data_IF_351493182166
#
_entry.id   IF_351493182166
#
_cell.length_a   1.000
_cell.length_b   1.000
_cell.length_c   1.000
_cell.angle_alpha   90.00
_cell.angle_beta   90.00
_cell.angle_gamma   90.00
#
_symmetry.space_group_name_H-M   'P 1'
#
loop_
_entity.id
_entity.type
_entity.pdbx_description
1 polymer ?
#
# COMPACT_ATOMS: atom_id res chain seq x y z
N UNK A 1 -27.47 62.39 44.74
CA UNK A 1 -26.10 61.47 44.02
C UNK A 1 -26.60 59.71 43.69
N UNK A 2 -27.49 59.49 44.70
CA UNK A 2 -27.97 57.91 44.10
C UNK A 2 -28.72 57.80 42.86
N UNK A 3 -29.53 58.31 42.38
CA UNK A 3 -30.10 58.29 41.49
C UNK A 3 -28.99 58.03 40.07
N UNK A 4 -28.33 58.84 39.78
CA UNK A 4 -27.14 58.82 38.96
C UNK A 4 -26.31 57.73 38.82
N UNK A 5 -25.84 56.76 40.28
CA UNK A 5 -25.60 55.70 40.56
C UNK A 5 -26.49 54.79 39.64
N UNK A 6 -28.32 54.40 40.44
CA UNK A 6 -28.78 53.44 39.48
C UNK A 6 -28.71 53.72 37.58
N UNK A 7 -28.86 54.66 37.19
CA UNK A 7 -28.89 55.23 36.06
C UNK A 7 -27.65 54.63 35.09
N UNK A 8 -26.48 54.91 35.78
CA UNK A 8 -25.24 53.69 35.44
C UNK A 8 -25.14 52.86 35.23
N UNK A 9 -25.85 52.06 36.06
CA UNK A 9 -26.37 50.46 36.39
C UNK A 9 -27.14 49.90 35.37
N UNK A 10 -28.26 50.95 35.34
CA UNK A 10 -29.07 50.04 33.93
C UNK A 10 -28.41 50.37 32.73
N UNK A 11 -27.67 51.27 32.04
CA UNK A 11 -27.01 51.42 31.05
C UNK A 11 -25.51 50.64 30.96
N UNK A 12 -25.25 49.61 32.25
CA UNK A 12 -24.20 48.73 32.06
C UNK A 12 -24.90 47.97 31.58
N UNK A 13 -25.97 47.48 32.31
CA UNK A 13 -27.20 46.59 31.96
C UNK A 13 -27.50 46.42 30.46
N UNK A 14 -27.86 47.58 29.46
CA UNK A 14 -28.41 47.58 28.46
C UNK A 14 -27.38 47.44 27.31
N UNK A 15 -26.57 47.74 27.58
CA UNK A 15 -24.95 47.64 27.16
C UNK A 15 -24.73 45.92 26.90
N UNK A 16 -24.30 45.39 27.84
CA UNK A 16 -24.53 43.97 28.05
C UNK A 16 -25.24 43.01 27.05
N UNK A 17 -26.53 43.36 27.76
CA UNK A 17 -28.19 42.47 26.86
C UNK A 17 -27.56 42.84 25.09
N UNK A 18 -27.42 44.49 25.11
CA UNK A 18 -26.79 44.35 23.62
C UNK A 18 -25.97 43.91 23.04
N UNK A 19 -24.79 43.67 23.43
CA UNK A 19 -23.61 42.86 23.03
C UNK A 19 -23.87 41.36 23.18
N UNK A 20 -24.35 40.79 24.23
CA UNK A 20 -25.67 39.53 23.79
C UNK A 20 -26.00 39.02 23.19
N UNK A 21 -26.77 40.17 22.49
CA UNK A 21 -27.77 40.27 21.55
C UNK A 21 -26.86 39.84 20.08
N UNK A 22 -25.89 40.62 19.91
CA UNK A 22 -24.84 41.01 18.79
C UNK A 22 -24.22 39.72 18.72
N UNK A 23 -23.90 39.18 19.82
CA UNK A 23 -23.14 37.55 19.40
C UNK A 23 -24.28 36.56 19.09
N UNK A 24 -25.39 36.80 19.87
CA UNK A 24 -26.35 35.89 19.75
C UNK A 24 -26.79 35.76 17.96
N UNK A 25 -26.84 37.30 17.23
CA UNK A 25 -27.09 37.34 15.54
C UNK A 25 -26.00 36.74 14.72
N UNK A 26 -24.60 37.56 15.36
CA UNK A 26 -23.38 36.91 14.42
C UNK A 26 -23.34 35.53 14.99
N UNK A 27 -23.44 34.74 15.80
CA UNK A 27 -23.57 32.94 15.89
C UNK A 27 -24.61 32.47 14.98
N UNK A 28 -25.73 33.22 14.55
CA UNK A 28 -27.15 32.79 13.88
C UNK A 28 -26.30 33.06 12.62
N UNK A 29 -25.83 34.08 12.35
CA UNK A 29 -25.34 34.52 10.85
C UNK A 29 -24.40 33.42 10.37
N UNK A 30 -23.49 33.39 11.42
CA UNK A 30 -22.30 32.22 11.46
C UNK A 30 -23.03 31.13 10.59
N UNK A 31 -23.78 30.27 11.33
CA UNK A 31 -24.86 29.15 11.50
C UNK A 31 -25.46 29.28 9.90
N UNK A 32 -25.87 30.31 9.54
CA UNK A 32 -26.82 30.72 8.15
C UNK A 32 -25.60 30.74 7.02
N UNK A 33 -24.64 30.71 7.29
CA UNK A 33 -23.45 30.68 6.20
C UNK A 33 -23.03 29.47 6.41
N UNK A 34 -22.65 28.43 7.14
CA UNK A 34 -22.02 27.33 7.25
C UNK A 34 -24.02 26.54 6.80
N UNK A 35 -25.28 26.47 6.94
CA UNK A 35 -25.83 25.71 6.43
C UNK A 35 -25.79 26.51 4.95
N UNK A 36 -25.71 27.42 3.81
CA UNK A 36 -25.63 27.50 2.85
C UNK A 36 -23.73 26.87 1.87
N UNK A 37 -22.99 27.43 2.59
CA UNK A 37 -22.15 26.00 2.18
C UNK A 37 -22.16 24.57 2.44
N UNK A 38 -22.58 24.11 3.48
CA UNK A 38 -23.24 22.34 3.21
C UNK A 38 -24.28 22.35 1.93
N UNK A 39 -25.13 23.26 1.71
CA UNK A 39 -26.34 22.96 0.84
C UNK A 39 -25.02 23.21 -0.84
N UNK A 40 -24.20 24.33 -0.94
CA UNK A 40 -23.28 24.17 -2.15
C UNK A 40 -22.73 23.14 -2.34
N UNK A 41 -22.25 22.39 -1.09
CA UNK A 41 -21.48 21.30 -1.02
C UNK A 41 -22.32 20.07 -1.58
N UNK A 42 -23.11 20.01 -1.41
CA UNK A 42 -24.37 18.78 -1.62
C UNK A 42 -24.97 19.07 -2.88
N UNK A 43 -24.97 20.63 -3.54
CA UNK A 43 -25.62 20.34 -5.01
C UNK A 43 -24.29 20.15 -5.77
N UNK A 44 -22.96 20.41 -5.52
CA UNK A 44 -21.66 19.66 -5.87
C UNK A 44 -21.64 18.17 -6.40
N UNK A 45 -21.96 17.54 -4.81
CA UNK A 45 -21.55 16.15 -4.68
C UNK A 45 -23.21 15.39 -5.54
N UNK A 46 -24.26 15.79 -5.97
CA UNK A 46 -25.40 15.60 -6.79
C UNK A 46 -25.06 16.02 -8.43
N UNK A 47 -24.45 16.95 -8.65
CA UNK A 47 -23.54 17.21 -9.80
C UNK A 47 -22.80 16.03 -10.31
N UNK A 48 -21.94 15.92 -9.45
CA UNK A 48 -20.48 14.48 -9.24
C UNK A 48 -21.11 13.41 -9.88
N UNK A 49 -22.78 13.26 -9.07
CA UNK A 49 -23.20 11.68 -9.44
C UNK A 49 -23.38 11.69 -10.49
N UNK A 50 -24.30 12.83 -11.40
CA UNK A 50 -24.49 12.60 -12.32
C UNK A 50 -23.69 12.85 -13.49
N UNK A 51 -22.76 13.30 -13.05
CA UNK A 51 -21.11 13.11 -14.42
C UNK A 51 -20.87 11.83 -14.03
N UNK A 52 -20.92 11.10 -12.78
CA UNK A 52 -20.42 10.04 -13.19
C UNK A 52 -21.24 8.80 -13.76
N UNK A 53 -22.42 8.83 -13.75
CA UNK A 53 -23.68 8.42 -14.71
C UNK A 53 -23.44 8.72 -16.11
N UNK A 54 -22.93 9.59 -16.37
CA UNK A 54 -22.83 10.01 -17.93
C UNK A 54 -21.85 9.48 -17.89
N UNK A 55 -20.61 9.64 -17.55
CA UNK A 55 -19.03 8.99 -17.43
C UNK A 55 -19.63 7.46 -17.83
N UNK A 56 -20.06 6.69 -17.10
CA UNK A 56 -20.70 5.00 -16.74
C UNK A 56 -21.10 4.64 -18.35
N UNK A 57 -22.03 5.93 -18.80
CA UNK A 57 -22.95 5.33 -19.92
C UNK A 57 -22.15 5.39 -21.04
N UNK A 58 -21.31 6.70 -21.63
CA UNK A 58 -19.92 6.73 -22.24
C UNK A 58 -18.80 5.44 -22.27
N UNK A 59 -18.73 4.92 -21.07
CA UNK A 59 -17.92 3.82 -21.41
C UNK A 59 -17.86 2.20 -21.66
N UNK A 60 -19.88 2.28 -21.15
CA UNK A 60 -20.54 1.19 -21.65
C UNK A 60 -20.92 1.23 -23.61
N UNK A 61 -20.79 2.10 -23.31
CA UNK A 61 -21.08 2.58 -25.38
C UNK A 61 -20.34 2.26 -26.05
N UNK A 62 -18.99 2.85 -25.68
CA UNK A 62 -17.31 2.32 -25.97
C UNK A 62 -17.45 0.90 -25.80
N UNK A 63 -17.62 0.35 -24.79
CA UNK A 63 -17.25 -1.15 -24.63
C UNK A 63 -17.93 -2.46 -25.72
N UNK A 64 -19.74 -1.63 -26.05
CA UNK A 64 -20.67 -2.38 -27.13
C UNK A 64 -19.91 -1.82 -28.13
N UNK A 65 -19.12 -1.29 -28.39
CA UNK A 65 -18.55 -0.43 -30.15
C UNK A 65 -17.30 -1.54 -30.44
N UNK A 66 -16.35 -1.70 -29.39
CA UNK A 66 -15.18 -2.36 -29.27
C UNK A 66 -15.53 -3.55 -29.55
N UNK A 67 -16.32 -4.51 -28.58
CA UNK A 67 -17.13 -5.66 -28.72
C UNK A 67 -17.96 -5.89 -29.78
N UNK A 68 -18.36 -4.75 -30.43
CA UNK A 68 -19.36 -4.89 -32.46
C UNK A 68 -17.99 -4.91 -33.30
N UNK A 69 -16.85 -4.42 -33.04
CA UNK A 69 -15.74 -4.43 -34.15
C UNK A 69 -14.96 -5.56 -33.81
N UNK A 70 -14.68 -6.01 -32.69
CA UNK A 70 -14.33 -7.38 -32.36
C UNK A 70 -14.89 -8.39 -33.57
N UNK A 71 -16.00 -8.54 -32.99
CA UNK A 71 -17.43 -9.58 -33.12
C UNK A 71 -17.15 -9.25 -35.37
N UNK A 72 -16.74 -8.28 -35.29
CA UNK A 72 -16.97 -7.88 -36.95
C UNK A 72 -15.77 -8.44 -37.90
N UNK A 73 -14.54 -8.57 -37.25
CA UNK A 73 -13.36 -8.99 -37.21
C UNK A 73 -13.27 -10.29 -37.44
N UNK A 74 -13.71 -11.31 -36.80
CA UNK A 74 -13.95 -12.42 -36.79
C UNK A 74 -14.91 -13.28 -37.51
N UNK A 75 -15.63 -12.86 -38.22
CA UNK A 75 -16.93 -13.02 -39.06
C UNK A 75 -16.27 -13.51 -40.33
N UNK A 76 -17.04 -14.39 -41.02
CA UNK A 76 -16.74 -14.20 -42.27
C UNK A 76 -17.31 -12.64 -43.31
N UNK A 77 -16.90 -11.98 -44.44
CA UNK A 77 -16.96 -11.59 -45.22
C UNK A 77 -18.68 -11.30 -45.40
N UNK A 78 -18.49 -12.07 -46.33
CA UNK A 78 -20.60 -12.64 -46.49
C UNK A 78 -21.37 -12.40 -45.74
N UNK A 79 -21.12 -12.83 -44.42
CA UNK A 79 -22.08 -12.79 -43.13
C UNK A 79 -22.00 -11.20 -42.15
N UNK A 80 -20.87 -10.28 -42.67
CA UNK A 80 -20.92 -8.60 -42.01
C UNK A 80 -22.31 -7.78 -42.43
N UNK A 81 -22.82 -8.18 -43.47
CA UNK A 81 -23.59 -7.39 -44.20
C UNK A 81 -25.53 -7.75 -43.19
N UNK A 82 -25.59 -8.92 -43.43
CA UNK A 82 -26.29 -9.89 -42.34
C UNK A 82 -26.45 -9.54 -40.94
N UNK A 83 -25.01 -9.65 -40.22
CA UNK A 83 -24.73 -9.22 -38.87
C UNK A 83 -25.24 -7.32 -38.30
N UNK A 84 -24.89 -6.41 -39.68
CA UNK A 84 -25.01 -5.33 -39.71
C UNK A 84 -26.43 -4.89 -39.51
N UNK A 85 -27.04 -5.79 -39.97
CA UNK A 85 -28.78 -5.61 -40.71
C UNK A 85 -29.53 -5.94 -39.47
N UNK A 86 -28.98 -7.04 -38.62
CA UNK A 86 -29.53 -7.32 -37.57
C UNK A 86 -29.29 -6.44 -36.24
N UNK A 87 -28.19 -5.96 -35.96
CA UNK A 87 -27.92 -4.99 -34.99
C UNK A 87 -28.38 -3.57 -35.48
N UNK A 88 -28.87 -3.34 -36.75
CA UNK A 88 -29.38 -2.15 -36.75
C UNK A 88 -31.18 -2.12 -36.27
N UNK A 89 -31.48 -3.21 -36.69
CA UNK A 89 -32.87 -3.42 -36.40
C UNK A 89 -33.39 -3.99 -35.09
N UNK A 90 -32.22 -4.50 -34.16
CA UNK A 90 -32.33 -4.79 -32.16
C UNK A 90 -30.78 -4.86 -32.05
N UNK A 91 -30.23 -3.89 -31.57
CA UNK A 91 -29.11 -3.99 -31.20
C UNK A 91 -29.03 -5.03 -30.21
N UNK A 92 -28.14 -5.99 -30.21
CA UNK A 92 -27.97 -7.09 -28.98
C UNK A 92 -27.81 -6.25 -27.73
N UNK A 93 -29.37 -6.42 -26.65
CA UNK A 93 -29.06 -5.83 -25.70
C UNK A 93 -27.51 -6.54 -24.60
N UNK A 94 -26.68 -5.42 -24.38
CA UNK A 94 -25.56 -5.62 -23.85
C UNK A 94 -25.64 -6.65 -22.83
N UNK A 95 -24.86 -7.81 -22.95
CA UNK A 95 -24.83 -8.86 -21.63
C UNK A 95 -24.38 -7.91 -20.71
N UNK A 96 -24.64 -7.23 -19.81
CA UNK A 96 -24.37 -6.33 -18.31
C UNK A 96 -23.31 -6.52 -17.69
N UNK A 97 -23.45 -8.00 -17.37
CA UNK A 97 -23.11 -8.31 -16.62
C UNK A 97 -21.30 -8.89 -16.73
N UNK A 98 -20.99 -9.03 -18.13
CA UNK A 98 -19.74 -9.60 -18.55
C UNK A 98 -19.03 -8.01 -19.05
N UNK A 99 -19.31 -7.29 -19.29
CA UNK A 99 -18.58 -6.23 -20.03
C UNK A 99 -18.40 -5.60 -18.91
N UNK A 100 -19.82 -5.42 -17.72
CA UNK A 100 -19.65 -4.38 -17.00
C UNK A 100 -18.56 -4.93 -15.93
N UNK A 101 -18.41 -6.51 -15.61
CA UNK A 101 -17.53 -7.30 -14.61
C UNK A 101 -16.32 -7.04 -15.07
N UNK A 102 -15.74 -7.14 -16.29
CA UNK A 102 -14.23 -6.62 -16.51
C UNK A 102 -13.71 -5.38 -16.86
N UNK A 103 -15.27 -4.38 -17.01
CA UNK A 103 -14.61 -3.16 -16.64
C UNK A 103 -14.18 -2.70 -15.00
N UNK A 104 -14.87 -3.27 -14.43
CA UNK A 104 -15.32 -3.27 -12.76
C UNK A 104 -14.04 -3.97 -12.47
N UNK A 105 -13.09 -5.05 -12.82
CA UNK A 105 -11.94 -5.66 -12.17
C UNK A 105 -10.79 -4.38 -12.65
N UNK A 106 -10.66 -3.98 -14.11
CA UNK A 106 -9.62 -3.11 -14.96
C UNK A 106 -9.78 -2.02 -13.69
N UNK A 107 -11.34 -1.42 -13.58
CA UNK A 107 -11.03 -0.25 -12.28
C UNK A 107 -10.58 -0.59 -11.25
N UNK A 108 -11.01 -1.58 -10.33
CA UNK A 108 -10.46 -2.01 -9.33
C UNK A 108 -9.08 -2.58 -8.98
N UNK A 109 -8.77 -2.72 -10.10
CA UNK A 109 -7.17 -3.00 -10.22
C UNK A 109 -6.47 -1.44 -10.28
N UNK A 110 -6.83 -0.78 -11.26
CA UNK A 110 -6.43 0.66 -10.91
C UNK A 110 -6.53 1.47 -9.73
N UNK A 111 -7.79 1.21 -9.17
CA UNK A 111 -7.72 2.09 -7.75
C UNK A 111 -7.00 0.95 -6.59
N UNK A 112 -6.49 -0.57 -7.06
CA UNK A 112 -6.09 -1.00 -5.82
C UNK A 112 -4.43 -0.48 -6.22
N UNK A 113 -4.09 -0.26 -7.13
CA UNK A 113 -2.17 0.41 -8.02
C UNK A 113 -2.28 1.50 -7.26
N UNK A 114 -3.33 2.23 -7.57
CA UNK A 114 -3.29 3.85 -6.49
C UNK A 114 -2.88 3.86 -5.46
N UNK A 115 -3.87 3.21 -4.36
CA UNK A 115 -3.72 2.95 -2.99
C UNK A 115 -2.61 1.99 -2.49
N UNK A 116 -1.69 1.29 -3.60
CA UNK A 116 -0.20 1.12 -2.59
C UNK A 116 0.52 2.28 -3.41
N UNK A 117 0.32 2.71 -4.24
CA UNK A 117 1.36 3.82 -4.33
C UNK A 117 1.45 5.02 -3.13
N UNK A 118 -0.10 5.28 -2.95
CA UNK A 118 -0.60 6.45 -1.74
C UNK A 118 0.23 5.52 -0.20
N UNK A 119 0.09 4.28 -0.39
CA UNK A 119 0.45 3.25 0.90
C UNK A 119 1.94 3.85 1.38
N UNK A 120 2.55 3.83 -0.04
CA UNK A 120 4.12 3.54 -0.03
C UNK A 120 4.80 4.97 0.09
N UNK A 121 3.78 5.54 -0.37
CA UNK A 121 4.41 7.03 -0.10
C UNK A 121 4.19 7.43 1.38
N UNK A 122 3.26 7.60 1.96
CA UNK A 122 2.87 7.26 3.53
C UNK A 122 3.48 6.79 4.19
N UNK A 123 3.75 5.34 4.09
CA UNK A 123 5.07 4.69 4.86
C UNK A 123 6.27 5.54 5.03
N UNK A 124 6.51 6.09 3.60
CA UNK A 124 8.22 6.79 3.34
C UNK A 124 7.66 8.25 4.25
N UNK A 125 6.98 8.76 4.18
CA UNK A 125 6.67 10.13 4.65
C UNK A 125 6.40 9.64 6.43
N UNK A 126 6.38 8.62 6.25
CA UNK A 126 5.93 7.89 8.34
C UNK A 126 7.50 7.90 8.77
N UNK A 127 8.20 7.31 8.05
CA UNK A 127 9.66 6.68 8.40
C UNK A 127 10.61 8.08 8.43
N UNK A 128 10.06 8.56 7.34
CA UNK A 128 11.07 9.97 7.28
C UNK A 128 10.89 11.23 8.69
N UNK A 129 9.16 11.62 8.80
CA UNK A 129 9.52 11.94 10.36
C UNK A 129 9.73 11.48 11.07
N UNK A 130 9.40 10.05 11.82
CA UNK A 130 10.26 8.99 12.58
C UNK A 130 12.09 9.40 13.17
N UNK A 131 12.75 9.18 11.87
CA UNK A 131 13.82 9.62 11.24
C UNK A 131 14.39 10.68 11.71
N UNK A 132 13.65 11.53 11.53
CA UNK A 132 13.68 13.35 11.86
C UNK A 132 13.15 13.48 13.20
N UNK A 133 12.19 13.21 14.00
CA UNK A 133 12.01 13.28 15.18
C UNK A 133 13.21 12.30 16.56
N UNK A 134 13.61 11.58 15.85
CA UNK A 134 15.00 10.78 16.32
C UNK A 134 16.36 11.35 16.53
N UNK A 135 16.73 12.37 14.76
CA UNK A 135 17.54 12.71 14.75
C UNK A 135 17.61 13.89 15.81
N UNK A 136 16.32 14.63 15.25
CA UNK A 136 16.47 15.90 16.50
C UNK A 136 16.56 15.54 17.64
N UNK A 137 15.58 14.80 18.74
CA UNK A 137 15.78 14.36 19.73
C UNK A 137 17.69 13.72 19.72
N UNK A 138 18.49 13.69 19.08
CA UNK A 138 19.78 13.08 19.51
C UNK A 138 20.88 14.09 18.95
N UNK A 139 20.31 15.07 18.46
CA UNK A 139 20.82 16.43 17.88
C UNK A 139 20.69 17.22 18.68
N UNK A 140 19.50 17.85 19.43
CA UNK A 140 19.30 18.82 20.38
C UNK A 140 19.86 17.99 21.84
N UNK A 141 21.04 18.93 21.77
CA UNK A 141 22.07 18.87 22.97
C UNK A 141 21.42 20.21 24.09
N UNK A 142 20.73 20.13 24.77
CA UNK A 142 20.41 20.51 26.06
C UNK A 142 21.34 21.81 25.93
N UNK A 143 21.42 23.33 26.10
CA UNK A 143 22.10 24.26 26.04
C UNK A 143 23.23 24.24 27.45
N UNK A 144 22.88 23.58 28.53
CA UNK A 144 23.65 22.95 29.45
C UNK A 144 24.69 22.15 29.10
N UNK A 145 24.20 20.56 28.88
CA UNK A 145 24.80 19.87 28.09
C UNK A 145 25.95 20.38 27.31
N UNK A 146 25.70 21.20 26.53
CA UNK A 146 26.65 22.14 25.28
C UNK A 146 27.57 23.17 25.85
N UNK A 147 27.13 23.48 27.17
CA UNK A 147 28.50 24.12 27.84
C UNK A 147 29.23 23.30 28.35
N UNK A 148 28.89 22.30 29.15
CA UNK A 148 29.54 20.82 29.87
C UNK A 148 30.51 20.67 28.56
N UNK A 149 30.23 20.22 27.44
CA UNK A 149 30.89 19.68 26.25
C UNK A 149 32.04 20.35 26.13
N UNK A 150 31.58 21.69 25.59
CA UNK A 150 32.66 22.49 25.80
C UNK A 150 33.49 22.85 26.63
N UNK A 151 33.11 22.84 27.60
CA UNK A 151 34.44 22.95 28.75
C UNK A 151 34.67 21.78 28.83
N UNK A 152 34.64 20.55 28.61
CA UNK A 152 35.16 19.08 28.50
C UNK A 152 36.07 19.58 27.14
N UNK A 153 35.92 19.83 26.38
CA UNK A 153 36.80 20.10 24.66
C UNK A 153 37.99 20.96 25.34
N UNK A 154 37.62 22.42 25.64
CA UNK A 154 38.01 23.15 26.28
C UNK A 154 39.36 22.67 27.40
N UNK A 155 39.28 21.88 28.67
CA UNK A 155 39.71 21.27 29.18
C UNK A 155 40.91 20.02 28.33
N UNK A 156 40.45 19.46 27.67
CA UNK A 156 41.10 18.73 26.54
C UNK A 156 41.98 19.72 25.64
N UNK A 157 41.65 20.48 25.03
CA UNK A 157 42.45 21.24 24.16
C UNK A 157 43.52 22.08 25.35
N UNK A 158 43.35 22.76 26.21
CA UNK A 158 44.37 23.20 27.69
C UNK A 158 45.00 22.18 27.87
N UNK A 159 44.58 20.99 28.10
CA UNK A 159 45.42 19.89 28.48
C UNK A 159 46.11 19.29 27.07
N UNK A 160 46.65 20.23 26.52
CA UNK A 160 47.43 19.56 25.50
C UNK A 160 49.00 19.32 25.54
N UNK A 161 48.62 18.32 26.89
CA UNK A 161 49.89 17.73 27.14
C UNK A 161 49.58 15.93 26.18
N UNK A 162 50.03 16.60 24.67
CA UNK A 162 50.88 15.39 24.12
C UNK A 162 49.20 13.88 23.87
N UNK A 163 48.95 13.71 22.97
CA UNK A 163 47.84 12.37 22.95
C UNK A 163 48.68 11.47 24.35
N UNK A 164 48.45 10.83 25.16
CA UNK A 164 49.23 10.05 25.71
C UNK A 164 48.76 8.55 25.10
N UNK A 165 49.86 7.72 25.32
CA UNK A 165 50.09 6.49 24.49
C UNK A 165 48.45 5.52 24.68
N UNK A 166 48.08 5.66 26.08
CA UNK A 166 46.83 5.24 26.62
C UNK A 166 45.50 5.82 25.85
N UNK A 167 45.37 6.91 25.06
CA UNK A 167 44.43 7.23 24.01
C UNK A 167 44.11 6.44 22.80
N UNK A 168 45.54 6.04 22.48
CA UNK A 168 45.83 5.31 21.22
C UNK A 168 45.62 4.06 21.44
N UNK A 169 45.94 3.32 22.79
CA UNK A 169 45.84 2.15 23.00
C UNK A 169 44.27 1.81 22.80
N UNK A 170 43.84 2.59 23.84
CA UNK A 170 42.26 2.74 23.28
C UNK A 170 41.63 2.83 22.08
N UNK A 171 41.93 3.39 21.67
CA UNK A 171 41.50 3.62 20.15
C UNK A 171 41.83 2.20 19.25
N UNK A 172 42.99 1.45 19.49
CA UNK A 172 43.46 0.20 18.97
C UNK A 172 42.80 -0.87 19.26
N UNK A 173 41.94 -1.12 20.79
CA UNK A 173 41.16 -1.85 21.15
C UNK A 173 39.83 -1.78 20.71
N UNK A 174 39.34 -0.45 20.80
CA UNK A 174 38.10 -0.86 20.28
C UNK A 174 38.34 -0.85 18.54
N UNK A 175 39.00 -0.67 17.82
CA UNK A 175 38.95 -1.03 16.26
C UNK A 175 39.24 -2.41 16.36
N UNK A 176 40.08 -3.04 16.94
CA UNK A 176 40.22 -4.33 16.79
C UNK A 176 38.31 -5.18 17.58
N UNK A 177 37.88 -4.56 18.32
CA UNK A 177 36.58 -4.78 18.93
C UNK A 177 35.56 -5.06 17.81
N UNK A 178 35.69 -3.96 17.03
CA UNK A 178 34.71 -3.50 15.77
C UNK A 178 35.48 -4.66 14.76
N UNK A 179 36.66 -4.91 14.24
CA UNK A 179 37.12 -6.20 13.15
C UNK A 179 36.33 -7.06 13.78
N UNK A 180 36.59 -7.56 15.06
CA UNK A 180 36.14 -9.24 15.57
C UNK A 180 34.69 -8.90 15.47
N UNK A 181 33.80 -8.15 16.03
CA UNK A 181 32.66 -7.85 15.41
C UNK A 181 31.97 -8.42 13.96
N UNK A 182 32.95 -7.38 13.10
CA UNK A 182 32.72 -7.97 11.56
C UNK A 182 32.59 -9.31 10.86
N UNK A 183 33.81 -9.39 11.08
CA UNK A 183 34.16 -11.27 11.11
C UNK A 183 32.94 -12.13 11.50
N UNK A 184 32.43 -11.99 12.89
CA UNK A 184 31.70 -12.83 12.98
C UNK A 184 29.94 -12.45 12.39
N UNK A 185 29.78 -11.60 12.13
CA UNK A 185 28.45 -11.01 11.22
C UNK A 185 28.81 -11.46 9.66
N UNK A 186 29.96 -11.66 8.94
CA UNK A 186 30.88 -12.10 8.29
C UNK A 186 30.68 -13.95 7.62
N UNK A 187 30.87 -14.00 9.10
CA UNK A 187 30.33 -15.68 9.25
C UNK A 187 29.21 -16.39 9.34
N UNK A 188 28.56 -15.40 9.99
CA UNK A 188 27.07 -15.65 10.36
C UNK A 188 26.45 -15.84 8.89
N UNK A 189 26.73 -14.82 8.06
CA UNK A 189 25.78 -14.45 7.08
C UNK A 189 26.45 -15.65 5.64
N UNK A 190 27.58 -15.96 5.95
CA UNK A 190 28.57 -17.17 5.13
C UNK A 190 27.37 -18.39 5.34
N UNK A 191 27.06 -18.48 6.37
CA UNK A 191 26.48 -19.80 7.21
C UNK A 191 25.02 -19.82 6.47
N UNK A 192 24.43 -18.40 6.85
CA UNK A 192 22.83 -18.33 6.11
C UNK A 192 23.08 -18.78 4.51
N UNK A 193 24.31 -17.96 3.80
CA UNK A 193 24.16 -18.13 2.38
C UNK A 193 24.16 -19.84 2.26
N UNK A 194 24.95 -20.52 2.77
CA UNK A 194 25.12 -22.54 2.74
C UNK A 194 23.80 -22.56 2.79
N UNK A 195 23.14 -22.34 3.50
CA UNK A 195 21.66 -22.95 4.32
C UNK A 195 20.61 -22.69 3.18
N UNK A 196 20.51 -21.34 2.49
CA UNK A 196 19.80 -20.87 1.47
C UNK A 196 20.31 -21.67 0.82
N UNK A 197 21.49 -21.53 0.16
CA UNK A 197 21.90 -22.46 -1.09
C UNK A 197 21.28 -24.21 -1.66
N UNK A 198 21.31 -24.84 0.22
CA UNK A 198 20.89 -26.18 0.17
C UNK A 198 19.83 -26.15 -0.04
N UNK A 199 18.94 -25.27 0.38
CA UNK A 199 17.71 -25.26 0.69
C UNK A 199 16.57 -25.00 -1.17
N UNK A 200 17.21 -23.99 -1.54
CA UNK A 200 17.31 -24.07 -3.40
C UNK A 200 17.39 -25.02 -4.24
N UNK A 201 18.64 -26.28 -3.35
CA UNK A 201 18.68 -27.40 -4.50
C UNK A 201 18.05 -28.04 -4.16
N UNK A 202 17.30 -28.24 -2.51
CA UNK A 202 16.05 -29.28 -1.77
C UNK A 202 14.94 -28.78 -2.77
N UNK A 203 14.37 -27.36 -2.91
CA UNK A 203 12.91 -27.12 -3.76
C UNK A 203 13.63 -27.77 -4.77
N UNK A 204 14.40 -26.69 -5.77
CA UNK A 204 14.51 -27.63 -7.50
C UNK A 204 14.52 -29.03 -7.45
N UNK A 205 15.04 -29.90 -6.88
CA UNK A 205 14.65 -31.46 -6.64
C UNK A 205 13.56 -31.64 -6.46
N UNK A 206 12.60 -30.92 -5.83
CA UNK A 206 11.18 -31.37 -5.43
C UNK A 206 10.28 -31.00 -6.30
N UNK A 207 10.47 -29.70 -7.11
CA UNK A 207 9.35 -29.58 -8.64
C UNK A 207 10.29 -30.14 -9.77
N UNK A 208 11.71 -30.83 -9.74
CA UNK A 208 11.46 -31.96 -10.69
C UNK A 208 10.51 -33.25 -10.71
N UNK A 209 9.96 -33.51 -9.39
CA UNK A 209 9.60 -35.01 -9.04
C UNK A 209 8.20 -34.86 -9.94
N UNK A 210 8.21 -35.77 -10.61
CA UNK A 210 6.41 -36.62 -11.25
C UNK A 210 6.55 -37.46 -10.41
N UNK A 211 4.97 -38.33 -10.71
CA UNK A 211 4.19 -39.50 -10.21
C UNK A 211 5.40 -40.48 -10.45
N UNK A 212 5.76 -40.49 -11.63
CA UNK A 212 6.74 -41.86 -12.62
C UNK A 212 8.25 -41.76 -12.01
N UNK A 213 8.38 -40.36 -11.46
CA UNK A 213 10.11 -40.60 -10.86
C UNK A 213 10.58 -41.93 -9.90
N UNK A 214 11.25 -42.71 -9.96
CA UNK A 214 11.90 -43.89 -9.26
C UNK A 214 12.48 -43.07 -7.61
N UNK A 215 12.23 -43.53 -6.79
CA UNK A 215 12.87 -43.32 -5.70
C UNK A 215 14.59 -43.82 -5.23
N UNK A 216 15.23 -42.54 -5.65
CA UNK A 216 16.51 -42.64 -5.18
C UNK A 216 16.75 -42.50 -3.97
N UNK A 217 17.88 -42.80 -3.64
CA UNK A 217 18.77 -42.73 -2.25
C UNK A 217 19.42 -41.42 -1.70
N UNK A 218 19.31 -40.31 -3.43
CA UNK A 218 19.36 -39.03 -3.04
C UNK A 218 18.36 -38.44 -2.58
N UNK A 219 17.30 -38.69 -3.12
CA UNK A 219 15.77 -38.14 -3.15
C UNK A 219 15.30 -38.38 -2.15
N UNK A 220 15.54 -39.48 -1.11
CA UNK A 220 15.52 -39.56 0.31
C UNK A 220 16.33 -38.96 1.48
N UNK A 221 17.53 -38.87 1.03
CA UNK A 221 18.65 -37.35 1.52
C UNK A 221 17.65 -36.14 1.99
N UNK A 222 17.59 -35.68 0.85
CA UNK A 222 16.85 -34.56 0.70
C UNK A 222 15.57 -34.14 1.55
N UNK A 223 14.56 -35.66 1.67
CA UNK A 223 13.04 -35.24 1.94
C UNK A 223 13.19 -36.12 3.41
N UNK A 224 14.12 -36.56 4.03
CA UNK A 224 14.14 -37.21 5.44
C UNK A 224 13.37 -38.63 5.54
N UNK A 225 11.93 -38.89 4.86
CA UNK A 225 10.91 -39.88 4.88
C UNK A 225 10.10 -40.15 3.20
N UNK A 226 10.48 -41.56 3.55
CA UNK A 226 9.57 -41.76 1.99
C UNK A 226 7.69 -42.11 2.15
N UNK A 227 7.34 -41.81 3.27
CA UNK A 227 5.76 -41.52 3.49
C UNK A 227 5.44 -40.48 2.87
N UNK A 228 5.52 -39.21 3.63
CA UNK A 228 5.17 -38.13 2.91
C UNK A 228 5.28 -37.68 1.19
N UNK A 229 6.72 -38.56 0.64
CA UNK A 229 6.86 -38.83 -1.01
C UNK A 229 5.66 -39.47 -1.40
N UNK A 230 5.24 -40.57 -0.94
CA UNK A 230 4.67 -41.71 -1.12
C UNK A 230 3.10 -40.60 -1.46
N UNK A 231 2.44 -40.44 -0.73
CA UNK A 231 1.30 -39.56 -0.41
C UNK A 231 1.43 -38.36 -1.42
N UNK A 232 2.50 -37.77 -1.80
CA UNK A 232 2.46 -36.71 -2.60
C UNK A 232 2.63 -37.26 -4.11
N UNK A 233 3.40 -38.11 -4.61
CA UNK A 233 2.99 -38.86 -5.73
C UNK A 233 1.45 -39.36 -6.25
N UNK A 234 1.07 -40.01 -5.16
CA UNK A 234 -0.63 -40.61 -5.20
C UNK A 234 -1.16 -39.16 -5.47
N UNK A 235 -1.12 -38.07 -4.87
CA UNK A 235 -2.19 -37.04 -5.51
C UNK A 235 -1.91 -36.45 -6.33
N UNK A 236 -0.70 -36.08 -6.80
CA UNK A 236 -0.02 -36.15 -8.48
C UNK A 236 -0.84 -37.10 -9.52
N UNK A 237 -0.55 -38.07 -9.41
CA UNK A 237 -1.47 -38.99 -9.79
C UNK A 237 -2.59 -38.81 -10.10
N UNK A 238 -3.54 -38.91 -8.98
CA UNK A 238 -5.16 -38.41 -8.77
C UNK A 238 -5.27 -37.35 -9.61
N UNK A 239 -4.35 -35.96 -9.60
CA UNK A 239 -4.71 -34.99 -10.41
C UNK A 239 -4.50 -35.06 -11.51
N UNK A 240 -3.42 -35.73 -12.02
CA UNK A 240 -3.66 -35.96 -13.40
C UNK A 240 -4.25 -36.89 -14.07
N UNK A 241 -5.06 -37.83 -13.03
CA UNK A 241 -6.23 -38.69 -13.82
C UNK A 241 -7.50 -37.94 -13.68
N UNK A 242 -7.69 -36.79 -12.67
CA UNK A 242 -9.18 -36.11 -12.34
C UNK A 242 -9.23 -34.98 -13.61
N UNK A 243 -7.93 -34.37 -14.26
CA UNK A 243 -7.81 -33.80 -15.40
C UNK A 243 -7.90 -34.92 -17.01
N UNK A 244 -7.57 -35.81 -17.11
CA UNK A 244 -8.14 -37.02 -17.83
C UNK A 244 -9.30 -37.71 -18.01
N UNK A 245 -9.95 -37.04 -16.82
CA UNK A 245 -11.72 -37.10 -16.23
C UNK A 245 -12.26 -36.33 -17.13
N UNK A 246 -11.86 -35.23 -16.98
CA UNK A 246 -12.29 -33.97 -16.80
C UNK A 246 -12.11 -33.62 -18.54
N UNK A 247 -10.88 -33.60 -19.19
CA UNK A 247 -10.90 -33.44 -20.87
C UNK A 247 -11.67 -34.54 -21.67
N UNK A 248 -12.13 -35.51 -20.93
CA UNK A 248 -13.11 -36.51 -21.52
C UNK A 248 -14.52 -36.14 -21.51
N UNK A 249 -14.71 -35.34 -20.40
CA UNK A 249 -16.53 -35.13 -20.00
C UNK A 249 -16.41 -33.80 -20.75
N UNK A 250 -15.32 -33.12 -21.52
CA UNK A 250 -15.35 -31.77 -22.30
C UNK A 250 -15.48 -32.20 -23.45
N UNK A 251 -15.59 -33.32 -24.09
CA UNK A 251 -15.02 -33.80 -25.31
C UNK A 251 -13.89 -33.20 -25.97
N UNK A 252 -12.52 -32.69 -25.27
CA UNK A 252 -11.41 -32.01 -25.94
C UNK A 252 -10.31 -33.62 -26.86
N UNK A 253 -11.01 -34.39 -26.48
CA UNK A 253 -10.29 -35.40 -27.03
C UNK A 253 -10.13 -35.59 -28.67
N UNK A 254 -8.90 -34.91 -29.14
CA UNK A 254 -8.33 -35.79 -30.57
C UNK A 254 -7.95 -36.86 -30.59
#
# INVERSE_FOLDING_TARGET
MASARKEESAAIQMQYWWRRHLKRNEELAEKARRISEWRGLQDISLHNTELIEQLKAIRRRKAYDLMKYEHILQLPARKVTEYLSKESEAPAKLVKDESEEILERIEYERRHNAAKVIQRAFKNYHRKKVAGRYLRRITEIRPQRRVELIAQINDRLNERKTLRKDHITVIKERLATYRAAREKDADAYAKRQLVIQSMKRDILVLNSITAETSITPGLLKCLGSTRPLAHYKASLSHESEMERIDDKLLGLHI
#
